data_IF_865119595933
#
_entry.id   IF_865119595933
#
_cell.length_a   1.000
_cell.length_b   1.000
_cell.length_c   1.000
_cell.angle_alpha   90.00
_cell.angle_beta   90.00
_cell.angle_gamma   90.00
#
_symmetry.space_group_name_H-M   'P 1'
#
loop_
_entity.id
_entity.type
_entity.pdbx_description
1 polymer ?
#
# COMPACT_ATOMS: atom_id res chain seq x y z
N UNK A 1 79.47 3.46 13.96
CA UNK A 1 78.99 4.22 13.84
C UNK A 1 77.51 3.88 14.20
N UNK A 2 77.12 4.47 15.01
CA UNK A 2 76.02 3.78 16.32
C UNK A 2 75.48 5.13 16.59
N UNK A 3 75.15 5.95 16.45
CA UNK A 3 74.78 7.50 17.46
C UNK A 3 73.79 8.09 16.91
N UNK A 4 73.16 7.84 15.58
CA UNK A 4 72.29 8.49 14.99
C UNK A 4 70.80 8.35 14.83
N UNK A 5 70.43 6.73 15.03
CA UNK A 5 69.00 6.77 14.79
C UNK A 5 67.81 6.67 16.02
N UNK A 6 68.53 7.03 16.92
CA UNK A 6 67.88 7.05 18.34
C UNK A 6 67.57 8.80 18.44
N UNK A 7 68.08 9.59 18.45
CA UNK A 7 67.33 11.04 18.18
C UNK A 7 66.18 11.47 17.39
N UNK A 8 66.64 10.89 15.91
CA UNK A 8 65.32 10.79 14.77
C UNK A 8 64.12 10.45 15.07
N UNK A 9 63.97 9.26 16.32
CA UNK A 9 63.09 8.48 16.44
C UNK A 9 62.21 9.30 17.57
N UNK A 10 63.19 10.19 18.30
CA UNK A 10 62.48 10.59 19.57
C UNK A 10 62.00 11.92 19.36
N UNK A 11 62.51 13.02 17.54
CA UNK A 11 61.67 14.01 17.30
C UNK A 11 60.37 13.66 16.54
N UNK A 12 60.10 12.71 15.93
CA UNK A 12 58.74 12.26 15.46
C UNK A 12 57.76 12.15 16.23
N UNK A 13 57.81 12.04 16.96
CA UNK A 13 56.39 11.21 17.96
C UNK A 13 55.91 12.76 19.11
N UNK A 14 56.26 13.68 18.91
CA UNK A 14 56.31 14.95 19.76
C UNK A 14 55.18 16.07 19.30
N UNK A 15 54.80 15.55 18.04
CA UNK A 15 54.04 16.74 17.20
C UNK A 15 52.65 15.65 16.95
N UNK A 16 52.28 14.73 16.76
CA UNK A 16 50.92 14.00 16.65
C UNK A 16 50.15 14.16 18.11
N UNK A 17 49.93 15.87 17.90
CA UNK A 17 48.50 15.91 18.67
C UNK A 17 47.56 14.86 18.08
N UNK A 18 46.89 13.93 19.07
CA UNK A 18 45.64 13.16 18.80
C UNK A 18 44.42 14.53 18.92
N UNK A 19 44.01 14.18 17.53
CA UNK A 19 42.88 15.28 17.66
C UNK A 19 42.13 15.08 18.99
N UNK A 20 41.95 15.63 20.12
CA UNK A 20 41.27 15.77 21.32
C UNK A 20 39.91 15.31 20.46
N UNK A 21 39.14 14.51 21.37
CA UNK A 21 37.97 13.77 21.17
C UNK A 21 37.21 14.36 20.24
N UNK A 22 36.53 14.10 19.11
CA UNK A 22 35.80 14.49 18.23
C UNK A 22 34.43 14.57 19.44
N UNK A 23 34.27 15.79 19.86
CA UNK A 23 32.75 15.67 20.86
C UNK A 23 31.93 14.87 19.48
N UNK A 24 31.56 14.10 19.72
CA UNK A 24 30.22 13.15 19.17
C UNK A 24 28.86 14.27 20.37
N UNK A 25 29.04 15.44 19.75
CA UNK A 25 27.61 16.20 19.58
C UNK A 25 26.52 14.85 20.12
N UNK A 26 26.12 14.97 20.54
CA UNK A 26 24.91 13.79 20.79
C UNK A 26 24.12 14.62 19.76
N UNK A 27 23.35 14.11 19.32
CA UNK A 27 22.29 14.05 17.89
C UNK A 27 21.19 13.39 18.64
N UNK A 28 20.86 13.10 20.02
CA UNK A 28 20.01 12.32 20.76
C UNK A 28 18.75 12.75 20.16
N UNK A 29 18.82 13.92 19.82
CA UNK A 29 17.05 14.59 19.32
C UNK A 29 16.96 14.14 18.20
N UNK A 30 17.77 14.07 17.19
CA UNK A 30 17.66 13.96 15.70
C UNK A 30 17.46 12.43 15.34
N UNK A 31 18.25 11.69 15.87
CA UNK A 31 17.64 10.47 15.94
C UNK A 31 16.88 9.75 16.51
N UNK A 32 16.19 10.62 17.43
CA UNK A 32 14.31 9.90 17.84
C UNK A 32 13.42 10.68 16.43
N UNK A 33 13.70 11.16 16.47
CA UNK A 33 12.63 12.29 15.14
C UNK A 33 12.44 11.78 13.74
N UNK A 34 14.23 11.31 13.67
CA UNK A 34 13.76 11.06 12.03
C UNK A 34 13.19 8.99 12.48
N UNK A 35 13.21 8.65 13.78
CA UNK A 35 12.52 7.27 13.80
C UNK A 35 11.17 6.94 13.84
N UNK A 36 11.16 8.03 14.74
CA UNK A 36 9.52 8.79 14.73
C UNK A 36 8.91 9.08 13.47
N UNK A 37 9.29 9.72 12.69
CA UNK A 37 8.62 9.87 11.14
C UNK A 37 8.84 8.91 10.54
N UNK A 38 9.48 8.08 10.37
CA UNK A 38 9.79 6.56 9.68
C UNK A 38 8.32 5.74 10.03
N UNK A 39 8.02 6.31 11.31
CA UNK A 39 7.12 5.20 11.94
C UNK A 39 5.82 5.33 10.81
N UNK A 40 5.22 7.14 11.98
CA UNK A 40 4.31 7.91 11.53
C UNK A 40 3.46 7.58 9.78
N UNK A 41 5.11 7.45 8.84
CA UNK A 41 4.92 7.43 7.30
C UNK A 41 4.53 6.52 7.08
N UNK A 42 4.77 4.88 7.93
CA UNK A 42 4.38 3.64 8.12
C UNK A 42 2.87 3.73 8.34
N UNK A 43 2.34 3.80 9.47
CA UNK A 43 1.07 3.79 9.77
C UNK A 43 0.01 4.80 9.03
N UNK A 44 0.62 6.11 8.08
CA UNK A 44 -0.03 6.57 7.31
C UNK A 44 -0.07 5.31 6.01
N UNK A 45 0.90 5.41 5.32
CA UNK A 45 0.97 3.91 4.16
C UNK A 45 -0.30 3.10 4.53
N UNK A 46 -0.33 2.30 5.64
CA UNK A 46 -1.48 1.50 6.66
C UNK A 46 -2.57 2.07 6.30
N UNK A 47 -2.89 3.21 6.65
CA UNK A 47 -3.62 3.91 7.00
C UNK A 47 -4.86 3.47 5.11
N UNK A 48 -4.01 4.09 4.44
CA UNK A 48 -4.13 4.23 2.86
C UNK A 48 -4.28 2.99 2.06
N UNK A 49 -3.76 2.04 2.46
CA UNK A 49 -4.11 0.39 2.01
C UNK A 49 -5.46 0.38 2.53
N UNK A 50 -5.43 0.60 3.78
CA UNK A 50 -7.32 0.30 4.46
C UNK A 50 -8.56 0.72 3.31
N UNK A 51 -8.42 1.95 3.20
CA UNK A 51 -8.72 3.04 2.05
C UNK A 51 -9.42 2.80 1.00
N UNK A 52 -7.80 1.93 0.50
CA UNK A 52 -7.51 1.41 -0.78
C UNK A 52 -8.73 0.28 -0.70
N UNK A 53 -8.77 -1.01 0.07
CA UNK A 53 -9.47 -1.91 0.36
C UNK A 53 -10.68 -1.79 0.13
N UNK A 54 -11.24 -1.03 1.22
CA UNK A 54 -12.87 -0.27 1.35
C UNK A 54 -13.16 0.74 -0.20
N UNK A 55 -12.19 1.32 -0.20
CA UNK A 55 -12.74 1.66 -1.79
C UNK A 55 -13.09 0.78 -3.09
N UNK A 56 -12.02 -0.27 -3.01
CA UNK A 56 -12.02 -1.35 -3.70
C UNK A 56 -13.33 -1.90 -3.77
N UNK A 57 -13.64 -2.56 -2.73
CA UNK A 57 -14.89 -3.46 -2.70
C UNK A 57 -16.22 -2.60 -3.10
N UNK A 58 -16.23 -1.19 -2.30
CA UNK A 58 -17.12 -0.45 -2.77
C UNK A 58 -17.26 -0.20 -4.51
N UNK A 59 -16.12 0.08 -4.98
CA UNK A 59 -16.43 0.02 -6.56
C UNK A 59 -17.51 -1.11 -6.86
N UNK A 60 -16.28 -2.10 -6.62
CA UNK A 60 -17.21 -3.51 -6.97
C UNK A 60 -18.25 -3.60 -7.08
N UNK A 61 -19.11 -3.68 -5.63
CA UNK A 61 -20.58 -3.24 -5.45
C UNK A 61 -21.23 -2.44 -6.37
N UNK A 62 -20.84 -0.89 -6.91
CA UNK A 62 -21.27 -0.85 -7.25
C UNK A 62 -21.38 -0.39 -8.97
N UNK A 63 -20.44 -1.82 -9.59
CA UNK A 63 -20.20 -2.01 -10.50
C UNK A 63 -21.37 -2.77 -10.78
N UNK A 64 -21.31 -4.45 -9.83
CA UNK A 64 -22.76 -5.51 -9.69
C UNK A 64 -24.26 -4.42 -9.73
N UNK A 65 -24.10 -3.57 -8.76
CA UNK A 65 -25.51 -3.41 -8.41
C UNK A 65 -25.85 -2.05 -10.28
N UNK A 66 -25.08 -1.66 -10.71
CA UNK A 66 -25.39 -0.96 -12.24
C UNK A 66 -25.79 -2.09 -13.26
N UNK A 67 -24.83 -3.55 -13.25
CA UNK A 67 -25.07 -4.67 -13.66
C UNK A 67 -26.67 -5.35 -13.83
N UNK A 68 -26.86 -5.08 -12.33
CA UNK A 68 -28.33 -5.68 -12.03
C UNK A 68 -29.56 -4.75 -12.84
N UNK A 69 -29.09 -3.08 -12.16
CA UNK A 69 -30.20 -2.35 -13.29
C UNK A 69 -30.16 -2.71 -14.51
N UNK A 70 -29.13 -2.21 -15.29
CA UNK A 70 -28.90 -3.15 -16.74
C UNK A 70 -29.99 -3.94 -16.88
N UNK A 71 -29.62 -5.23 -16.43
CA UNK A 71 -30.27 -6.29 -17.14
C UNK A 71 -31.76 -6.33 -16.49
N UNK A 72 -31.95 -5.46 -15.54
CA UNK A 72 -33.70 -5.06 -15.41
C UNK A 72 -34.56 -4.64 -16.14
N UNK A 73 -33.57 -3.59 -16.53
CA UNK A 73 -34.03 -1.92 -18.14
C UNK A 73 -34.62 -3.13 -19.22
N UNK A 74 -33.30 -4.03 -19.56
CA UNK A 74 -33.40 -4.85 -20.51
C UNK A 74 -34.61 -5.96 -20.15
N UNK A 75 -34.92 -6.41 -19.51
CA UNK A 75 -36.19 -7.00 -18.87
C UNK A 75 -37.42 -6.33 -19.28
N UNK A 76 -37.61 -5.08 -18.65
CA UNK A 76 -38.40 -4.09 -18.69
C UNK A 76 -38.93 -3.81 -20.38
N UNK A 77 -37.87 -3.59 -20.96
CA UNK A 77 -38.16 -3.24 -22.54
C UNK A 77 -38.44 -3.93 -23.29
N UNK A 78 -37.98 -5.34 -23.08
CA UNK A 78 -38.28 -6.66 -23.85
C UNK A 78 -39.84 -7.30 -23.40
N UNK A 79 -40.33 -6.83 -21.99
CA UNK A 79 -41.69 -6.90 -21.26
C UNK A 79 -42.77 -5.82 -22.24
N UNK A 80 -42.28 -4.61 -22.37
CA UNK A 80 -42.93 -3.24 -23.16
C UNK A 80 -43.50 -3.91 -24.23
N UNK A 81 -42.08 -4.20 -25.05
CA UNK A 81 -42.10 -4.55 -26.34
C UNK A 81 -43.08 -5.71 -26.80
N UNK A 82 -43.56 -6.88 -26.03
CA UNK A 82 -44.31 -8.13 -26.06
C UNK A 82 -45.55 -7.23 -26.16
N UNK A 83 -45.99 -6.55 -25.01
CA UNK A 83 -46.86 -5.80 -24.80
C UNK A 83 -47.49 -4.95 -25.82
N UNK A 84 -46.85 -3.98 -26.47
CA UNK A 84 -47.08 -3.16 -27.26
C UNK A 84 -47.51 -3.51 -29.08
N UNK A 85 -46.95 -5.25 -28.82
CA UNK A 85 -47.35 -5.59 -30.43
C UNK A 85 -46.09 -4.70 -31.28
N UNK A 86 -45.06 -3.99 -30.58
CA UNK A 86 -44.64 -3.18 -32.13
C UNK A 86 -44.08 -3.75 -32.83
N UNK A 87 -44.34 -3.60 -34.39
CA UNK A 87 -43.71 -4.75 -35.47
C UNK A 87 -42.56 -3.96 -35.49
N UNK A 88 -41.55 -4.37 -35.20
CA UNK A 88 -39.94 -4.39 -35.58
C UNK A 88 -39.84 -5.50 -36.75
N UNK A 89 -39.08 -5.40 -37.93
CA UNK A 89 -39.13 -6.10 -38.83
C UNK A 89 -38.23 -7.11 -38.56
N UNK A 90 -37.29 -7.95 -37.37
CA UNK A 90 -37.11 -8.69 -36.58
C UNK A 90 -37.39 -8.72 -35.16
N UNK A 91 -38.24 -9.35 -34.35
CA UNK A 91 -38.47 -9.23 -33.12
C UNK A 91 -37.78 -9.99 -32.66
N UNK A 92 -37.31 -11.53 -33.25
CA UNK A 92 -36.64 -12.55 -32.43
C UNK A 92 -34.99 -12.36 -32.68
N UNK A 93 -34.58 -11.51 -33.37
CA UNK A 93 -33.12 -11.43 -33.82
C UNK A 93 -32.88 -10.40 -32.47
N UNK A 94 -34.18 -8.62 -32.14
CA UNK A 94 -33.72 -8.04 -31.19
C UNK A 94 -33.57 -8.60 -29.85
N UNK A 95 -34.71 -9.60 -29.56
CA UNK A 95 -34.43 -10.74 -28.14
C UNK A 95 -33.73 -11.45 -27.99
N UNK A 96 -33.15 -12.17 -29.33
CA UNK A 96 -32.29 -12.39 -29.09
C UNK A 96 -30.51 -11.99 -28.58
N UNK A 97 -29.89 -10.79 -29.21
CA UNK A 97 -29.54 -9.90 -28.97
C UNK A 97 -29.57 -9.33 -27.40
N UNK A 98 -30.72 -8.82 -26.93
CA UNK A 98 -30.45 -8.48 -25.95
C UNK A 98 -30.30 -9.56 -24.81
N UNK A 99 -30.87 -10.73 -24.83
CA UNK A 99 -30.29 -12.07 -24.17
C UNK A 99 -29.26 -11.96 -24.17
N UNK A 100 -28.25 -11.75 -25.50
CA UNK A 100 -26.86 -12.13 -25.17
C UNK A 100 -26.14 -11.20 -24.47
N UNK A 101 -26.42 -9.81 -24.40
CA UNK A 101 -26.44 -8.61 -23.45
C UNK A 101 -26.57 -8.78 -22.47
N UNK A 102 -27.54 -9.80 -21.82
CA UNK A 102 -27.54 -9.81 -20.71
C UNK A 102 -26.60 -11.22 -19.79
N UNK A 103 -26.18 -11.51 -21.07
CA UNK A 103 -25.11 -12.51 -20.43
C UNK A 103 -23.66 -11.81 -20.93
N UNK A 104 -23.47 -11.18 -21.48
CA UNK A 104 -22.12 -10.48 -21.50
C UNK A 104 -21.97 -9.68 -20.04
N UNK A 105 -23.33 -9.21 -19.95
CA UNK A 105 -22.84 -7.88 -18.41
C UNK A 105 -23.02 -9.30 -17.33
N UNK A 106 -23.32 -10.26 -17.14
CA UNK A 106 -23.12 -11.30 -16.24
C UNK A 106 -21.78 -11.68 -16.07
N UNK A 107 -21.05 -12.41 -17.30
CA UNK A 107 -19.70 -12.12 -17.35
C UNK A 107 -19.05 -11.58 -17.15
N UNK A 108 -18.97 -10.09 -17.70
CA UNK A 108 -18.66 -8.55 -16.72
C UNK A 108 -18.35 -8.61 -15.24
N UNK A 109 -19.87 -8.92 -14.90
CA UNK A 109 -19.89 -8.89 -13.24
C UNK A 109 -19.07 -9.82 -12.85
N UNK A 110 -18.62 -11.02 -13.36
CA UNK A 110 -17.91 -12.15 -12.77
C UNK A 110 -16.06 -12.03 -12.63
N UNK A 111 -16.09 -11.04 -13.94
CA UNK A 111 -14.56 -10.56 -14.36
C UNK A 111 -14.47 -9.57 -13.00
N UNK A 112 -15.29 -8.64 -13.13
CA UNK A 112 -15.28 -7.82 -11.81
C UNK A 112 -14.72 -8.53 -10.72
N UNK A 113 -15.77 -9.44 -10.70
CA UNK A 113 -15.49 -10.00 -8.72
C UNK A 113 -14.36 -10.82 -8.42
N UNK A 114 -13.75 -11.28 -10.04
CA UNK A 114 -12.49 -12.08 -9.37
C UNK A 114 -11.67 -11.00 -9.95
N UNK A 115 -11.46 -9.66 -10.69
CA UNK A 115 -10.52 -9.06 -10.42
C UNK A 115 -10.40 -8.15 -9.03
N UNK A 116 -11.53 -7.77 -8.42
CA UNK A 116 -11.82 -7.35 -6.94
C UNK A 116 -11.07 -8.70 -5.55
N UNK A 117 -11.14 -9.76 -6.13
CA UNK A 117 -10.49 -10.29 -5.32
C UNK A 117 -9.48 -10.44 -5.14
N UNK A 118 -8.51 -10.70 -6.47
CA UNK A 118 -7.47 -10.61 -6.66
C UNK A 118 -6.59 -9.22 -6.32
N UNK A 119 -7.43 -7.50 -6.50
CA UNK A 119 -6.71 -6.26 -6.28
C UNK A 119 -6.26 -6.46 -4.32
N UNK A 120 -8.06 -7.05 -3.60
CA UNK A 120 -7.55 -7.08 -2.64
C UNK A 120 -6.82 -8.01 -2.25
N UNK A 121 -6.86 -9.15 -2.30
CA UNK A 121 -5.28 -10.48 -1.56
C UNK A 121 -3.83 -9.30 -1.92
N UNK A 122 -3.73 -8.92 -2.82
CA UNK A 122 -2.67 -8.08 -3.25
C UNK A 122 -2.12 -7.40 -2.09
N UNK A 123 -3.55 -6.21 -1.77
CA UNK A 123 -3.56 -4.94 -1.11
C UNK A 123 -3.37 -5.62 0.27
N UNK A 124 -4.23 -7.04 0.59
CA UNK A 124 -3.89 -7.86 2.30
C UNK A 124 -2.57 -8.19 1.95
N UNK A 125 -1.63 -8.67 1.38
CA UNK A 125 -0.41 -8.66 1.05
C UNK A 125 0.25 -8.00 1.42
N UNK A 126 0.24 -6.70 0.45
CA UNK A 126 1.18 -5.43 1.25
C UNK A 126 0.82 -5.18 2.33
N UNK A 127 -0.53 -4.93 2.90
CA UNK A 127 -0.79 -4.90 4.25
C UNK A 127 -0.11 -5.76 5.19
N UNK A 128 0.17 -6.67 5.07
CA UNK A 128 1.23 -7.43 5.99
C UNK A 128 2.16 -7.55 6.45
N UNK A 129 3.03 -6.88 5.18
CA UNK A 129 3.84 -6.28 5.33
C UNK A 129 4.55 -5.31 6.21
N UNK A 130 3.72 -4.44 5.37
CA UNK A 130 3.66 -2.81 6.24
C UNK A 130 3.62 -3.22 7.81
N UNK A 131 2.73 -3.97 8.34
CA UNK A 131 2.10 -4.43 9.53
C UNK A 131 3.47 -4.87 10.86
N UNK A 132 4.05 -6.28 9.32
CA UNK A 132 5.14 -6.62 10.11
C UNK A 132 6.05 -5.62 10.15
N UNK A 133 6.93 -4.66 8.99
CA UNK A 133 8.04 -3.71 9.48
C UNK A 133 7.58 -2.95 10.51
N UNK A 134 6.34 -2.40 10.54
CA UNK A 134 5.85 -1.58 11.79
C UNK A 134 6.57 -1.87 13.15
N UNK A 135 5.98 -3.32 12.79
CA UNK A 135 6.06 -3.77 14.56
C UNK A 135 7.45 -4.09 14.97
N UNK A 136 8.18 -4.54 13.71
CA UNK A 136 10.07 -4.22 13.87
C UNK A 136 10.57 -3.07 14.42
N UNK A 137 10.37 -1.86 13.57
CA UNK A 137 10.08 -0.71 13.61
C UNK A 137 10.14 -0.11 15.13
N UNK A 138 9.16 -0.30 15.42
CA UNK A 138 8.37 -0.10 17.00
C UNK A 138 8.92 -0.81 18.10
N UNK A 139 9.57 -2.14 17.43
CA UNK A 139 9.94 -2.61 18.88
C UNK A 139 11.84 -1.85 18.92
N UNK A 140 12.10 -2.12 17.67
CA UNK A 140 14.14 -1.44 17.69
C UNK A 140 13.67 -0.43 18.23
N UNK A 141 12.23 0.64 18.02
CA UNK A 141 12.87 1.99 18.86
C UNK A 141 12.49 1.79 20.50
N UNK A 142 11.75 0.83 21.17
CA UNK A 142 10.96 0.50 22.77
C UNK A 142 12.67 -0.05 22.92
N UNK A 143 13.78 -0.62 22.40
CA UNK A 143 14.65 -1.09 22.70
C UNK A 143 15.61 -0.01 22.70
N UNK A 144 16.00 0.51 22.03
CA UNK A 144 16.56 2.02 22.10
C UNK A 144 16.42 2.91 22.98
N UNK A 145 15.02 3.50 22.98
CA UNK A 145 14.68 4.41 24.42
C UNK A 145 15.21 3.62 25.52
N UNK A 146 14.78 2.29 25.39
CA UNK A 146 15.19 1.41 26.96
C UNK A 146 16.87 1.83 27.23
N UNK A 147 17.50 1.86 26.51
CA UNK A 147 19.18 1.68 26.31
C UNK A 147 19.71 2.76 26.70
N UNK A 148 19.26 4.35 25.78
CA UNK A 148 19.27 5.15 26.20
C UNK A 148 19.07 6.60 27.58
N UNK A 149 18.10 5.36 28.41
CA UNK A 149 17.57 5.96 29.41
C UNK A 149 16.99 6.92 29.67
N UNK A 150 15.96 7.04 28.81
CA UNK A 150 15.05 7.38 28.72
C UNK A 150 13.36 7.64 29.35
N UNK A 151 14.09 6.71 29.57
CA UNK A 151 12.89 6.59 30.74
C UNK A 151 13.07 6.95 32.10
N UNK A 152 12.99 8.42 32.60
CA UNK A 152 12.38 9.06 34.06
C UNK A 152 10.87 9.43 34.05
#
# INVERSE_FOLDING_TARGET
MELDTKNILKQGFSEFEMPKNHEITSSEGAFGEVGKSKIEALKKSISEIHEMIQGREKLSRKIHEEGENLKSEIKGYLSENEKMQIVSSDPTREKNDLRHKKIEISELQMNEKIGCWKDIALLKKELREYERELTEKEDRLKMFTKILGDEE
#
